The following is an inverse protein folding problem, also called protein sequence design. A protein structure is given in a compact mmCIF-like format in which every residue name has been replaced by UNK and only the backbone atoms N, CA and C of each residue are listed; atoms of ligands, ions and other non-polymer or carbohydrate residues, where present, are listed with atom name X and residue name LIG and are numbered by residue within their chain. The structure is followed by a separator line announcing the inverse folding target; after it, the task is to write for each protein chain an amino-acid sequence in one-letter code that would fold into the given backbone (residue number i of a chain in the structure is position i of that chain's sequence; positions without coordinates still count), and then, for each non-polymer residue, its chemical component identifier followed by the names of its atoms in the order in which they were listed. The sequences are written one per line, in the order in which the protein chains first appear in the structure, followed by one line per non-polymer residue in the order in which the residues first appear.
data_IF_189967960160
#
_entry.id   IF_189967960160
#
_cell.length_a   1.000
_cell.length_b   1.000
_cell.length_c   1.000
_cell.angle_alpha   90.00
_cell.angle_beta   90.00
_cell.angle_gamma   90.00
#
_symmetry.space_group_name_H-M   'P 1'
#
loop_
_entity.id
_entity.type
_entity.pdbx_description
1 polymer ?
#
# COMPACT_ATOMS: atom_id res chain seq x y z
N UNK A 1 28.39 -3.40 33.43
CA UNK A 1 27.04 -2.62 32.82
C UNK A 1 25.95 -3.30 32.48
N UNK A 2 24.65 -3.12 32.98
CA UNK A 2 23.70 -3.95 32.61
C UNK A 2 23.07 -3.12 30.74
N UNK A 3 23.38 -3.68 29.87
CA UNK A 3 22.24 -3.41 29.07
C UNK A 3 21.03 -2.21 29.11
N UNK A 4 20.74 -1.04 29.09
CA UNK A 4 19.50 -0.53 29.50
C UNK A 4 18.42 -1.33 28.10
N UNK A 5 17.41 -1.54 28.59
CA UNK A 5 15.94 -2.37 28.25
C UNK A 5 15.86 -0.93 27.21
N UNK A 6 15.96 -0.84 26.09
CA UNK A 6 15.33 0.13 24.66
C UNK A 6 14.04 -0.16 24.94
N UNK A 7 13.65 1.55 25.68
CA UNK A 7 12.20 1.43 25.98
C UNK A 7 11.27 1.18 24.40
N UNK A 8 10.46 -0.06 23.68
CA UNK A 8 10.65 -0.08 22.55
C UNK A 8 9.14 0.51 22.40
N UNK A 9 8.49 0.68 23.52
CA UNK A 9 7.36 1.90 23.65
C UNK A 9 7.48 3.11 23.95
N UNK A 10 7.32 4.05 23.83
CA UNK A 10 6.52 5.86 23.84
C UNK A 10 5.43 6.05 24.24
N UNK A 11 5.15 6.15 25.86
CA UNK A 11 3.71 6.52 26.23
C UNK A 11 3.43 8.33 25.49
N UNK A 12 1.87 8.13 25.32
CA UNK A 12 1.80 9.10 24.31
C UNK A 12 1.87 10.37 25.36
N UNK A 13 1.95 11.51 25.37
CA UNK A 13 1.14 12.74 26.03
C UNK A 13 0.13 13.24 26.47
N UNK A 14 -0.71 12.60 25.77
CA UNK A 14 -2.37 12.67 25.60
C UNK A 14 -3.43 11.65 25.32
N UNK A 15 -4.56 11.51 25.04
CA UNK A 15 -5.70 10.39 24.45
C UNK A 15 -5.21 11.15 22.72
N UNK A 16 -5.67 12.63 22.35
CA UNK A 16 -5.39 12.78 20.98
C UNK A 16 -3.97 12.41 20.62
N UNK A 17 -2.99 12.97 20.81
CA UNK A 17 -1.69 12.06 20.29
C UNK A 17 -1.82 10.53 20.49
N UNK A 18 -1.91 9.69 21.04
CA UNK A 18 -2.47 8.86 20.78
C UNK A 18 -3.18 8.57 19.40
N UNK A 19 -4.33 9.13 19.44
CA UNK A 19 -5.01 8.46 18.49
C UNK A 19 -4.77 9.03 16.75
N UNK A 20 -3.98 10.18 17.11
CA UNK A 20 -2.97 10.78 16.02
C UNK A 20 -1.69 9.85 15.49
N UNK A 21 -1.29 9.30 16.44
CA UNK A 21 -0.18 8.35 16.19
C UNK A 21 -1.03 7.55 15.76
N UNK A 22 -1.98 6.70 15.57
CA UNK A 22 -2.52 5.42 15.03
C UNK A 22 -3.00 5.82 13.61
N UNK A 23 -3.75 7.09 13.38
CA UNK A 23 -3.81 7.54 11.88
C UNK A 23 -2.83 7.56 11.31
N UNK A 24 -1.66 8.75 11.87
CA UNK A 24 -0.55 8.41 11.12
C UNK A 24 0.17 7.45 10.43
N UNK A 25 0.14 6.23 11.33
CA UNK A 25 0.60 4.70 11.10
C UNK A 25 0.16 4.17 9.75
N UNK A 26 -1.09 4.65 9.87
CA UNK A 26 -2.19 3.53 8.44
C UNK A 26 -2.28 4.59 7.39
N UNK A 27 -2.08 6.10 7.60
CA UNK A 27 -1.80 6.68 6.61
C UNK A 27 -0.21 6.85 6.06
N UNK A 28 0.70 6.80 6.76
CA UNK A 28 2.18 6.62 6.35
C UNK A 28 2.24 4.98 4.94
N UNK A 29 1.56 4.00 5.98
CA UNK A 29 1.56 2.57 4.98
C UNK A 29 0.51 2.80 3.49
N UNK A 30 -0.79 3.70 3.65
CA UNK A 30 -0.90 4.09 2.59
C UNK A 30 -0.04 4.68 1.55
N UNK A 31 0.20 5.69 2.03
CA UNK A 31 0.75 6.40 0.86
C UNK A 31 1.75 5.66 0.32
N UNK A 32 2.83 5.17 1.23
CA UNK A 32 3.81 4.46 0.30
C UNK A 32 3.47 3.50 -0.46
N UNK A 33 2.15 2.83 -0.23
CA UNK A 33 1.66 1.89 -0.84
C UNK A 33 1.16 2.52 -2.16
N UNK A 34 0.70 3.47 -1.71
CA UNK A 34 0.40 4.29 -4.06
C UNK A 34 1.81 4.86 -4.39
N UNK A 35 2.51 5.12 -3.79
CA UNK A 35 3.46 5.96 -4.45
C UNK A 35 4.10 4.66 -5.08
N UNK A 36 4.58 3.37 -4.62
CA UNK A 36 5.08 1.98 -4.92
C UNK A 36 4.34 1.49 -6.12
N UNK A 37 3.23 1.92 -6.02
CA UNK A 37 1.80 1.30 -6.98
C UNK A 37 2.22 2.32 -8.52
N UNK A 38 2.60 3.43 -8.54
CA UNK A 38 2.63 4.72 -9.18
C UNK A 38 3.60 3.96 -10.01
N UNK A 39 5.09 4.27 -9.12
CA UNK A 39 6.04 3.89 -9.90
C UNK A 39 6.23 2.57 -10.53
N UNK A 40 5.19 1.73 -9.87
CA UNK A 40 5.10 0.33 -11.02
C UNK A 40 4.99 0.16 -12.09
N UNK A 41 3.49 1.25 -12.32
CA UNK A 41 2.60 1.57 -13.48
C UNK A 41 4.01 2.28 -14.19
N UNK A 42 5.00 3.49 -13.97
CA UNK A 42 5.66 4.29 -14.58
C UNK A 42 6.52 3.19 -15.43
N UNK A 43 7.34 2.32 -13.84
CA UNK A 43 8.53 1.46 -14.59
C UNK A 43 8.38 0.30 -15.84
N UNK A 44 6.97 -0.22 -15.85
CA UNK A 44 6.20 -1.01 -16.66
C UNK A 44 5.94 -0.09 -17.84
N UNK A 45 5.80 1.16 -18.01
CA UNK A 45 5.78 1.96 -19.41
C UNK A 45 7.63 2.52 -20.10
N UNK A 46 7.84 2.07 -18.98
CA UNK A 46 9.55 2.71 -19.82
C UNK A 46 10.48 1.40 -19.87
N UNK A 47 9.92 0.04 -19.73
CA UNK A 47 10.40 -1.07 -19.32
C UNK A 47 11.42 -1.47 -18.49
N UNK A 48 11.03 -1.33 -17.57
CA UNK A 48 11.49 -1.30 -16.07
C UNK A 48 11.32 -1.95 -15.32
N UNK A 49 11.93 -3.60 -14.97
CA UNK A 49 11.61 -4.27 -13.89
C UNK A 49 11.34 -3.85 -12.72
N UNK A 50 10.13 -3.68 -11.61
CA UNK A 50 9.54 -2.69 -10.59
C UNK A 50 10.69 -3.42 -9.86
N UNK A 51 10.77 -4.75 -9.86
CA UNK A 51 11.30 -6.10 -8.11
C UNK A 51 12.53 -5.85 -8.51
N UNK A 52 13.42 -5.63 -9.24
CA UNK A 52 14.88 -5.38 -9.50
C UNK A 52 15.06 -4.15 -9.15
N UNK A 53 14.16 -2.58 -9.29
CA UNK A 53 14.38 -1.67 -8.85
C UNK A 53 14.29 -1.30 -7.31
N UNK A 54 13.21 -2.50 -7.15
CA UNK A 54 12.91 -2.24 -5.35
C UNK A 54 14.27 -3.05 -4.47
N UNK A 55 15.00 -4.10 -5.56
CA UNK A 55 15.31 -5.04 -4.86
C UNK A 55 17.42 -4.19 -4.68
N UNK A 56 17.25 -3.28 -5.77
CA UNK A 56 18.58 -2.17 -5.82
C UNK A 56 18.64 -1.44 -4.78
N UNK A 57 17.23 -0.75 -4.61
CA UNK A 57 16.94 0.43 -3.43
C UNK A 57 16.58 0.25 -1.99
N UNK A 58 16.24 -1.51 -2.27
CA UNK A 58 16.39 -1.67 -0.67
C UNK A 58 17.98 -2.28 0.11
N UNK A 59 18.66 -1.78 -0.98
CA UNK A 59 20.23 -2.26 -0.28
C UNK A 59 20.22 -0.62 0.53
N UNK A 60 19.78 0.10 0.43
CA UNK A 60 20.26 1.12 1.11
C UNK A 60 19.09 1.20 2.69
N UNK A 61 20.32 1.39 3.34
CA UNK A 61 19.35 1.90 4.96
C UNK A 61 18.63 2.28 5.16
N UNK A 62 18.12 3.70 4.80
CA UNK A 62 16.91 4.01 4.81
C UNK A 62 16.02 4.08 3.72
N UNK A 63 15.62 2.79 3.31
CA UNK A 63 14.57 2.51 2.21
C UNK A 63 13.71 1.47 3.31
N UNK A 64 12.42 2.13 3.06
CA UNK A 64 11.32 1.08 3.47
C UNK A 64 10.62 0.56 2.48
N UNK A 65 10.61 -1.19 2.57
CA UNK A 65 10.50 -1.85 1.76
C UNK A 65 9.07 -2.15 1.31
N UNK A 66 8.30 -1.23 0.51
CA UNK A 66 6.83 -1.50 0.26
C UNK A 66 7.13 -1.87 -0.65
N UNK A 67 5.64 -2.63 -0.89
CA UNK A 67 5.68 -3.61 -2.39
C UNK A 67 4.31 -3.10 -3.12
N UNK A 68 4.19 -2.98 -4.09
CA UNK A 68 3.43 -2.85 -5.24
C UNK A 68 1.93 -3.56 -5.02
N UNK A 69 0.74 -3.65 -4.67
CA UNK A 69 -0.79 -4.28 -4.52
C UNK A 69 -1.99 -3.65 -4.27
N UNK A 70 -2.56 -4.23 -4.23
CA UNK A 70 -3.88 -4.38 -3.98
C UNK A 70 -4.05 -3.49 -2.60
N UNK A 71 -5.10 -2.66 -2.32
CA UNK A 71 -5.10 -2.55 -0.81
C UNK A 71 -6.26 -2.62 -0.30
N UNK A 72 -6.31 -3.30 1.07
CA UNK A 72 -8.38 -4.13 1.43
C UNK A 72 -7.20 -3.92 2.93
N UNK A 73 -8.77 -4.47 3.05
CA UNK A 73 -8.91 -4.11 5.13
C UNK A 73 -9.73 -3.07 5.78
N UNK A 74 -10.03 -2.87 6.47
CA UNK A 74 -11.33 -2.36 7.56
C UNK A 74 -9.93 -0.54 7.71
N UNK A 75 -8.93 -0.97 7.93
CA UNK A 75 -7.97 0.25 8.55
C UNK A 75 -7.46 1.74 7.38
N UNK A 76 -6.42 0.27 6.33
CA UNK A 76 -5.73 1.51 5.42
C UNK A 76 -6.65 2.50 4.31
N UNK A 77 -7.42 1.62 3.81
CA UNK A 77 -8.80 2.32 2.79
C UNK A 77 -9.76 3.34 3.74
N UNK A 78 -9.96 3.77 5.34
CA UNK A 78 -10.63 4.12 6.04
C UNK A 78 -9.88 5.22 6.56
N UNK A 79 -8.74 5.08 7.15
CA UNK A 79 -8.04 6.42 8.81
C UNK A 79 -7.28 7.11 7.46
N UNK A 80 -6.99 7.33 6.27
CA UNK A 80 -6.37 8.60 5.74
C UNK A 80 -8.05 9.57 5.88
N UNK A 81 -8.60 8.96 5.18
CA UNK A 81 -10.11 9.92 5.33
C UNK A 81 -10.77 10.57 6.89
N UNK A 82 -10.30 10.01 7.82
CA UNK A 82 -10.41 10.34 8.74
C UNK A 82 -9.43 11.82 9.00
N UNK A 83 -8.57 12.05 8.61
CA UNK A 83 -7.36 13.39 8.42
C UNK A 83 -7.86 14.36 7.57
N UNK A 84 -8.23 13.63 6.46
CA UNK A 84 -9.30 14.49 5.26
C UNK A 84 -9.95 15.01 5.91
N UNK A 85 -11.12 14.51 6.28
CA UNK A 85 -12.57 15.16 7.05
C UNK A 85 -11.85 16.02 7.73
N UNK A 86 -10.95 15.63 9.15
CA UNK A 86 -10.24 16.67 9.84
C UNK A 86 -9.99 17.44 9.81
N UNK A 87 -9.16 17.65 8.22
CA UNK A 87 -8.53 19.01 8.49
C UNK A 87 -9.54 19.96 7.65
N UNK A 88 -10.61 19.46 6.57
CA UNK A 88 -11.51 19.85 6.23
C UNK A 88 -12.13 20.86 7.09
N UNK A 89 -12.48 20.03 8.13
CA UNK A 89 -13.21 20.90 9.46
C UNK A 89 -12.51 22.23 10.16
N UNK A 90 -11.22 21.75 9.81
CA UNK A 90 -11.04 23.27 10.51
C UNK A 90 -10.65 24.13 9.30
N UNK A 91 -10.51 23.77 8.19
CA UNK A 91 -10.44 24.75 6.64
C UNK A 91 -9.16 24.27 5.98
N UNK A 92 -8.74 22.86 6.30
CA UNK A 92 -7.61 23.14 5.36
C UNK A 92 -7.99 21.93 4.77
N UNK A 93 -7.32 21.73 3.43
CA UNK A 93 -7.77 21.08 2.04
C UNK A 93 -6.40 19.86 1.82
N UNK A 94 -6.24 18.71 2.00
CA UNK A 94 -4.91 18.17 2.01
C UNK A 94 -4.77 17.45 0.87
N UNK A 95 -4.23 17.27 -0.66
CA UNK A 95 -3.68 16.69 -1.79
C UNK A 95 -3.55 15.40 -1.76
N UNK A 96 -3.74 14.50 -0.48
CA UNK A 96 -3.14 13.38 -0.64
C UNK A 96 -3.75 12.50 -1.27
N UNK A 97 -3.55 11.71 -2.14
CA UNK A 97 -4.23 11.19 -3.83
C UNK A 97 -4.96 9.86 -3.41
N UNK A 98 -5.59 9.70 -4.10
CA UNK A 98 -6.38 8.27 -4.06
C UNK A 98 -5.69 6.87 -5.17
N UNK A 99 -4.87 7.17 -5.48
CA UNK A 99 -3.85 5.86 -6.23
C UNK A 99 -4.22 4.41 -5.83
N UNK A 100 -4.46 4.26 -4.64
CA UNK A 100 -4.71 3.06 -4.46
C UNK A 100 -5.79 2.38 -4.80
N UNK A 101 -7.40 3.34 -5.18
CA UNK A 101 -8.27 2.94 -5.46
C UNK A 101 -8.37 2.38 -6.75
N UNK A 102 -7.14 3.18 -7.84
CA UNK A 102 -7.12 2.59 -9.16
C UNK A 102 -6.74 1.70 -9.59
N UNK A 103 -5.94 0.75 -8.70
CA UNK A 103 -5.55 -0.33 -8.74
C UNK A 103 -6.08 -1.69 -9.27
N UNK A 104 -6.50 -1.61 -8.75
CA UNK A 104 -8.32 -2.99 -9.12
C UNK A 104 -8.45 -2.81 -10.78
N UNK A 105 -8.64 -1.61 -11.06
CA UNK A 105 -9.04 -1.15 -12.31
C UNK A 105 -7.89 -1.41 -13.33
N UNK A 106 -7.08 -1.05 -12.87
CA UNK A 106 -5.58 -0.97 -13.65
C UNK A 106 -5.35 -2.97 -13.87
N UNK A 107 -5.53 -3.57 -13.06
CA UNK A 107 -4.85 -4.98 -12.83
C UNK A 107 -5.96 -5.76 -13.96
N UNK A 108 -7.49 -5.43 -13.78
CA UNK A 108 -8.00 -5.28 -15.10
C UNK A 108 -7.79 -5.83 -16.04
N UNK A 109 -7.21 -4.27 -16.47
CA UNK A 109 -7.84 -4.10 -17.84
C UNK A 109 -6.39 -4.18 -18.38
N UNK A 110 -5.10 -4.37 -17.68
CA UNK A 110 -3.73 -4.95 -18.00
C UNK A 110 -4.07 -6.26 -18.24
N UNK A 111 -4.70 -7.40 -17.52
CA UNK A 111 -5.20 -8.64 -18.29
C UNK A 111 -5.77 -8.60 -19.23
N UNK A 112 -7.01 -7.87 -19.63
CA UNK A 112 -7.76 -7.68 -20.99
C UNK A 112 -6.77 -7.22 -21.96
N UNK A 113 -5.54 -6.63 -21.96
CA UNK A 113 -4.84 -6.32 -22.81
C UNK A 113 -4.22 -7.53 -23.20
N UNK A 114 -3.57 -8.60 -21.99
CA UNK A 114 -3.04 -9.43 -21.99
C UNK A 114 -3.39 -10.40 -22.95
N UNK A 115 -4.75 -10.60 -22.66
CA UNK A 115 -5.89 -12.03 -23.18
C UNK A 115 -5.93 -11.43 -25.16
N UNK A 116 -6.27 -10.19 -25.57
CA UNK A 116 -6.00 -9.63 -26.35
C UNK A 116 -5.04 -9.84 -27.38
N UNK A 117 -3.68 -9.90 -26.50
CA UNK A 117 -2.37 -9.57 -27.62
C UNK A 117 -2.16 -11.29 -27.52
N UNK A 118 -3.02 -12.38 -26.86
CA UNK A 118 -2.40 -13.37 -26.68
C UNK A 118 -3.63 -14.43 -27.55
N UNK A 119 -4.34 -13.53 -28.25
CA UNK A 119 -5.69 -14.04 -29.41
C UNK A 119 -6.81 -14.89 -28.37
N UNK A 120 -6.68 -14.92 -26.91
CA UNK A 120 -7.87 -14.97 -26.58
C UNK A 120 -9.46 -14.37 -26.77
N UNK A 121 -10.27 -15.48 -26.78
CA UNK A 121 -11.58 -14.91 -27.38
C UNK A 121 -12.23 -14.68 -26.16
N UNK A 122 -12.39 -13.21 -25.33
CA UNK A 122 -12.72 -12.40 -24.30
C UNK A 122 -14.02 -13.16 -23.82
N UNK A 123 -15.04 -13.62 -25.12
CA UNK A 123 -16.63 -13.53 -25.00
C UNK A 123 -16.80 -15.00 -24.64
N UNK A 124 -15.48 -15.65 -24.98
CA UNK A 124 -15.94 -17.33 -24.24
C UNK A 124 -14.70 -17.64 -23.05
N UNK A 125 -13.75 -16.83 -22.93
CA UNK A 125 -12.63 -17.18 -22.31
C UNK A 125 -13.58 -17.40 -20.45
N UNK A 126 -13.14 -18.21 -19.72
CA UNK A 126 -13.02 -18.90 -18.23
C UNK A 126 -12.08 -18.12 -17.29
N UNK A 127 -12.43 -17.11 -16.74
CA UNK A 127 -11.14 -16.40 -15.67
C UNK A 127 -11.69 -17.33 -13.99
N UNK A 128 -10.13 -17.62 -14.02
CA UNK A 128 -9.96 -18.47 -12.60
C UNK A 128 -9.41 -17.52 -11.75
N UNK A 129 -10.19 -16.66 -10.50
CA UNK A 129 -9.62 -16.41 -9.72
C UNK A 129 -9.12 -16.97 -8.50
N UNK A 130 -7.80 -16.98 -8.19
CA UNK A 130 -7.36 -16.94 -7.09
C UNK A 130 -6.35 -16.54 -6.20
N UNK A 131 -7.29 -16.79 -4.99
CA UNK A 131 -7.57 -15.94 -3.81
C UNK A 131 -8.84 -14.63 -3.69
N UNK A 132 -9.25 -14.76 -2.57
CA UNK A 132 -10.22 -13.20 -2.69
C UNK A 132 -10.17 -12.58 -1.32
N UNK A 133 -9.21 -13.27 -0.68
CA UNK A 133 -8.59 -12.54 0.54
C UNK A 133 -7.67 -11.30 0.72
N UNK A 134 -8.16 -10.26 1.27
CA UNK A 134 -7.70 -8.98 1.38
C UNK A 134 -5.89 -9.25 1.34
N UNK A 135 -5.28 -10.40 1.91
CA UNK A 135 -3.83 -10.68 2.48
C UNK A 135 -4.02 -12.49 2.39
N UNK A 136 -2.74 -12.80 2.24
CA UNK A 136 -2.35 -14.23 2.63
C UNK A 136 -2.42 -14.60 4.09
N UNK A 137 -2.66 -15.72 4.37
CA UNK A 137 -2.63 -15.83 6.20
C UNK A 137 -1.62 -16.21 6.79
N UNK A 138 -1.38 -15.21 7.16
CA UNK A 138 -0.18 -15.27 8.60
C UNK A 138 0.19 -16.04 9.44
N UNK A 139 0.97 -16.72 9.55
CA UNK A 139 1.55 -17.22 10.84
C UNK A 139 1.58 -16.20 11.65
N UNK A 140 1.64 -16.55 12.91
CA UNK A 140 1.74 -15.38 13.96
C UNK A 140 3.47 -14.79 14.13
N UNK A 141 4.44 -15.45 13.43
CA UNK A 141 5.93 -15.07 13.95
C UNK A 141 6.22 -13.95 12.32
N UNK A 142 5.00 -13.84 11.42
CA UNK A 142 5.41 -12.54 10.54
C UNK A 142 5.21 -11.47 10.45
N UNK A 143 6.45 -10.44 10.38
CA UNK A 143 5.77 -8.78 10.88
C UNK A 143 5.81 -8.30 9.60
N UNK A 144 6.16 -8.97 8.37
CA UNK A 144 6.08 -8.29 7.04
C UNK A 144 4.87 -7.07 6.79
N UNK A 145 5.45 -6.17 6.33
CA UNK A 145 4.35 -4.94 6.41
C UNK A 145 4.09 -4.98 4.70
N UNK A 146 2.86 -5.35 4.54
CA UNK A 146 2.45 -5.38 2.95
C UNK A 146 2.08 -3.89 2.99
#
# INVERSE_FOLDING_TARGET
MPASLRRVHTKASSIKVAEAAKVIENTQRDLNIALINELSIIFERIGIDTLDVLEAAGSKWNFLPFRPGLVGGHCIGVDPYYLTHKAEEVGYNPQVNRINDDMTSYVAQSTIKLMINNHIDLAKAKVGILGVTFKEKRSPNLHGIT
#
